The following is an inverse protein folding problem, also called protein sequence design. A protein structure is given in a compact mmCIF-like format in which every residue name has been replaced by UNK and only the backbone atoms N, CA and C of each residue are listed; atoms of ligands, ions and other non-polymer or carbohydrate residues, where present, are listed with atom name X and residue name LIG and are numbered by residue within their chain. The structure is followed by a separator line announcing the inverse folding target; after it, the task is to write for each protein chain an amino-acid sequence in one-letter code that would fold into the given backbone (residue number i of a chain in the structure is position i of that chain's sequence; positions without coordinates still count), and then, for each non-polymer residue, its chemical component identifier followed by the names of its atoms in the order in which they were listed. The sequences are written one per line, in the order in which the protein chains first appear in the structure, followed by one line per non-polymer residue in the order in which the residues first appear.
data_IF_367657704848
#
_entry.id   IF_367657704848
#
_cell.length_a   1.000
_cell.length_b   1.000
_cell.length_c   1.000
_cell.angle_alpha   90.00
_cell.angle_beta   90.00
_cell.angle_gamma   90.00
#
_symmetry.space_group_name_H-M   'P 1'
#
loop_
_entity.id
_entity.type
_entity.pdbx_description
1 polymer ?
#
# COMPACT_ATOMS: atom_id res chain seq x y z
N UNK A 1 7.66 -26.34 -0.13
CA UNK A 1 8.51 -25.50 0.44
C UNK A 1 8.52 -25.50 1.92
N UNK A 2 9.90 -24.80 2.41
CA UNK A 2 9.97 -25.38 3.90
C UNK A 2 9.31 -24.20 4.48
N UNK A 3 8.51 -24.33 5.64
CA UNK A 3 7.81 -23.58 6.62
C UNK A 3 8.30 -22.68 7.18
N UNK A 4 8.29 -21.15 6.72
CA UNK A 4 9.43 -20.56 7.61
C UNK A 4 8.98 -20.20 8.97
N UNK A 5 9.40 -20.33 9.64
CA UNK A 5 9.18 -20.03 10.77
C UNK A 5 8.74 -18.51 11.80
N UNK A 6 8.00 -18.77 12.32
CA UNK A 6 7.60 -17.41 13.17
C UNK A 6 8.62 -16.69 13.65
N UNK A 7 9.55 -16.82 14.25
CA UNK A 7 11.11 -16.70 14.55
C UNK A 7 11.82 -15.69 13.38
N UNK A 8 12.14 -16.49 12.42
CA UNK A 8 12.47 -15.92 10.78
C UNK A 8 11.58 -14.81 10.38
N UNK A 9 10.25 -14.53 10.47
CA UNK A 9 9.12 -13.49 10.10
C UNK A 9 9.53 -12.32 11.36
N UNK A 10 9.07 -12.73 12.36
CA UNK A 10 10.06 -11.68 13.87
C UNK A 10 11.20 -11.35 12.57
N UNK A 11 12.42 -11.75 12.84
CA UNK A 11 13.53 -11.30 12.00
C UNK A 11 13.46 -10.24 11.38
N UNK A 12 12.88 -10.63 9.94
CA UNK A 12 11.78 -9.55 9.11
C UNK A 12 11.65 -8.08 9.43
N UNK A 13 10.37 -8.49 10.60
CA UNK A 13 9.66 -7.18 11.17
C UNK A 13 10.85 -6.68 12.24
N UNK A 14 12.33 -6.97 12.42
CA UNK A 14 13.15 -6.47 13.11
C UNK A 14 13.40 -6.73 14.69
N UNK A 15 12.38 -7.65 14.79
CA UNK A 15 12.06 -8.73 16.07
C UNK A 15 11.45 -7.97 16.96
N UNK A 16 10.90 -7.09 16.65
CA UNK A 16 10.06 -6.13 17.32
C UNK A 16 8.68 -6.79 17.79
N UNK A 17 8.51 -7.40 19.01
CA UNK A 17 7.38 -7.64 19.87
C UNK A 17 7.12 -7.74 21.54
N UNK A 18 6.59 -6.64 21.71
CA UNK A 18 6.72 -5.47 22.72
C UNK A 18 5.59 -6.92 23.91
N UNK A 19 4.84 -7.55 23.78
CA UNK A 19 4.10 -8.91 24.50
C UNK A 19 5.15 -9.92 24.79
N UNK A 20 6.29 -9.91 23.95
CA UNK A 20 7.06 -10.83 24.78
C UNK A 20 8.45 -10.15 24.51
N UNK A 21 8.42 -8.83 25.71
CA UNK A 21 9.31 -8.29 26.24
C UNK A 21 10.09 -7.71 25.09
N UNK A 22 10.20 -7.76 23.63
CA UNK A 22 11.26 -7.19 22.69
C UNK A 22 10.97 -6.08 22.17
N UNK A 23 11.68 -4.68 22.58
CA UNK A 23 11.67 -3.13 22.43
C UNK A 23 12.49 -3.12 21.21
N UNK A 24 13.37 -4.03 20.77
CA UNK A 24 14.57 -3.41 19.67
C UNK A 24 13.40 -3.22 18.34
N UNK A 25 13.69 -2.01 17.93
CA UNK A 25 13.51 -2.06 16.31
C UNK A 25 14.57 -1.10 15.67
N UNK A 26 14.83 -2.03 14.31
CA UNK A 26 15.66 -1.06 13.54
C UNK A 26 17.39 -0.49 14.38
N UNK A 27 17.71 -1.21 15.62
CA UNK A 27 18.34 -1.05 16.47
C UNK A 27 18.43 -0.05 17.98
N UNK A 28 16.91 0.62 17.83
CA UNK A 28 16.79 1.86 18.82
C UNK A 28 15.79 0.74 19.92
N UNK A 29 16.19 0.88 21.34
CA UNK A 29 15.47 0.65 22.11
C UNK A 29 14.22 0.91 22.72
N UNK A 30 13.17 0.94 21.93
CA UNK A 30 11.81 1.33 22.33
C UNK A 30 11.19 1.61 23.71
N UNK A 31 11.68 0.57 24.23
CA UNK A 31 10.84 0.97 26.39
C UNK A 31 11.92 2.03 27.00
N UNK A 32 12.66 2.74 26.04
CA UNK A 32 13.14 3.55 27.20
C UNK A 32 13.53 4.88 25.88
N UNK A 33 12.12 5.51 25.86
CA UNK A 33 12.45 6.85 24.41
C UNK A 33 13.24 7.76 25.20
N UNK A 34 13.84 8.17 26.33
CA UNK A 34 14.33 9.06 26.73
C UNK A 34 15.86 8.76 27.15
N UNK A 35 16.26 7.95 26.61
CA UNK A 35 17.50 7.32 26.86
C UNK A 35 17.70 6.82 25.31
N UNK A 36 19.26 7.10 24.75
CA UNK A 36 19.85 6.53 23.52
C UNK A 36 21.59 6.54 24.04
N UNK A 37 21.74 4.82 23.63
CA UNK A 37 23.63 4.78 23.49
C UNK A 37 23.81 5.02 22.04
N UNK A 38 25.50 4.89 22.69
CA UNK A 38 25.82 5.19 20.80
C UNK A 38 25.94 4.17 20.13
N UNK A 39 25.62 2.80 20.39
CA UNK A 39 25.55 1.62 19.91
C UNK A 39 23.79 1.67 19.16
N UNK A 40 23.04 2.22 19.63
CA UNK A 40 21.66 2.27 18.93
C UNK A 40 21.98 3.12 17.94
N UNK A 41 22.46 4.36 18.05
CA UNK A 41 22.71 5.45 17.32
C UNK A 41 22.99 4.81 15.95
N UNK A 42 24.30 4.15 16.34
CA UNK A 42 25.57 3.35 15.01
C UNK A 42 24.68 2.63 13.97
N UNK A 43 24.22 1.87 15.22
CA UNK A 43 22.42 0.20 14.57
C UNK A 43 21.66 0.68 13.63
N UNK A 44 21.25 1.92 14.29
CA UNK A 44 19.99 2.53 13.67
C UNK A 44 20.47 3.33 12.39
N UNK A 45 21.56 3.98 12.43
CA UNK A 45 21.83 4.76 11.00
C UNK A 45 22.72 3.54 10.34
N UNK A 46 23.13 2.99 10.43
CA UNK A 46 23.26 1.54 9.37
C UNK A 46 22.74 1.06 8.97
N UNK A 47 20.96 0.70 9.73
CA UNK A 47 20.42 -0.16 9.40
C UNK A 47 19.48 0.07 7.86
N UNK A 48 19.17 1.97 7.81
CA UNK A 48 18.65 2.55 6.44
C UNK A 48 19.80 2.78 5.07
N UNK A 49 21.07 2.40 5.76
CA UNK A 49 21.96 2.98 4.88
C UNK A 49 22.30 1.75 4.35
N UNK A 50 22.10 0.46 4.94
CA UNK A 50 22.32 -1.27 4.32
C UNK A 50 21.44 -1.51 3.58
N UNK A 51 19.99 -1.08 3.63
CA UNK A 51 19.01 -1.51 3.22
C UNK A 51 18.70 -0.71 2.20
N UNK A 52 19.30 0.64 1.77
CA UNK A 52 18.56 1.66 1.16
C UNK A 52 19.66 2.14 0.02
N UNK A 53 21.00 1.68 0.37
CA UNK A 53 22.31 2.39 0.26
C UNK A 53 22.75 3.75 0.52
N UNK A 54 21.57 3.97 0.94
CA UNK A 54 21.57 5.85 1.18
C UNK A 54 21.47 6.13 2.56
N UNK A 55 21.79 7.01 3.33
CA UNK A 55 20.98 7.31 4.89
C UNK A 55 19.65 7.65 4.73
N UNK A 56 18.87 7.88 6.03
CA UNK A 56 17.90 8.58 5.21
C UNK A 56 18.06 9.97 6.76
N UNK A 57 18.87 11.04 5.65
CA UNK A 57 19.04 12.30 6.56
C UNK A 57 18.04 12.77 7.38
N UNK A 58 16.64 12.83 7.02
CA UNK A 58 15.74 13.26 8.00
C UNK A 58 15.56 12.82 9.67
N UNK A 59 15.70 10.88 9.31
CA UNK A 59 15.67 10.25 10.56
C UNK A 59 17.11 10.77 11.05
N UNK A 60 17.99 10.50 10.61
CA UNK A 60 19.37 10.63 11.33
C UNK A 60 19.39 12.54 12.16
N UNK A 61 18.67 13.48 11.29
CA UNK A 61 18.08 15.04 12.09
C UNK A 61 17.73 14.56 13.04
N UNK A 62 16.63 13.60 13.24
CA UNK A 62 16.32 13.76 14.74
C UNK A 62 16.61 12.81 15.68
N UNK A 63 17.48 11.77 15.11
CA UNK A 63 18.17 11.49 16.14
C UNK A 63 19.77 11.45 16.79
N UNK A 64 19.89 12.73 15.99
CA UNK A 64 21.18 13.47 16.57
C UNK A 64 20.55 15.09 17.43
N UNK A 65 19.38 15.47 16.98
CA UNK A 65 18.75 16.61 17.88
C UNK A 65 17.82 16.50 18.99
N UNK A 66 16.74 15.23 18.94
CA UNK A 66 15.94 14.82 19.60
C UNK A 66 15.57 13.27 19.41
N UNK A 67 16.41 12.41 20.12
CA UNK A 67 16.52 10.83 19.92
C UNK A 67 15.01 10.39 20.64
N UNK A 68 14.66 10.92 21.64
CA UNK A 68 13.68 11.23 22.44
C UNK A 68 12.12 11.25 21.58
N UNK A 69 11.83 12.16 20.56
CA UNK A 69 10.98 12.39 19.00
C UNK A 69 11.12 11.34 18.17
N UNK A 70 12.38 10.86 17.96
CA UNK A 70 12.72 9.50 16.98
C UNK A 70 12.11 8.31 17.42
N UNK A 71 12.32 8.06 18.46
CA UNK A 71 12.46 6.57 19.28
C UNK A 71 10.51 6.69 19.55
N UNK A 72 9.70 7.69 20.09
CA UNK A 72 8.27 7.78 20.03
C UNK A 72 7.77 7.52 18.46
N UNK A 73 8.12 8.56 17.34
CA UNK A 73 8.04 8.11 16.61
C UNK A 73 8.29 6.49 15.84
N UNK A 74 9.41 6.07 16.18
CA UNK A 74 9.84 5.13 15.85
C UNK A 74 8.53 3.57 16.65
N UNK A 75 8.49 3.74 17.48
CA UNK A 75 7.41 3.02 18.19
C UNK A 75 6.03 3.04 17.92
N UNK A 76 5.75 4.23 17.39
CA UNK A 76 4.16 4.63 16.72
C UNK A 76 4.48 3.77 15.38
N UNK A 77 5.46 4.04 14.62
CA UNK A 77 5.44 3.21 12.74
C UNK A 77 5.71 1.40 13.45
N UNK A 78 5.92 1.12 14.34
CA UNK A 78 6.47 -0.23 14.30
C UNK A 78 5.07 -0.62 15.02
N UNK A 79 4.11 -0.05 15.77
CA UNK A 79 2.90 -0.84 15.73
C UNK A 79 1.57 -0.53 14.57
N UNK A 80 2.69 0.02 13.51
CA UNK A 80 1.36 0.45 12.30
C UNK A 80 1.80 -0.49 11.19
N UNK A 81 2.71 -1.76 11.74
CA UNK A 81 3.66 -2.68 10.63
C UNK A 81 3.13 -4.06 10.36
N UNK A 82 2.70 -4.48 9.47
CA UNK A 82 2.34 -6.15 9.42
C UNK A 82 3.21 -6.71 10.16
N UNK A 83 2.89 -7.97 10.78
CA UNK A 83 3.91 -8.68 11.74
C UNK A 83 4.22 -9.83 10.67
N UNK A 84 3.24 -10.16 9.33
CA UNK A 84 4.01 -10.97 8.43
C UNK A 84 4.56 -10.36 7.45
N UNK A 85 5.31 -10.49 6.69
CA UNK A 85 6.73 -9.73 5.64
C UNK A 85 5.84 -9.93 4.53
N UNK A 86 5.18 -9.03 4.07
CA UNK A 86 4.63 -9.20 2.73
C UNK A 86 4.49 -7.94 1.91
N UNK A 87 4.78 -8.16 0.60
CA UNK A 87 4.80 -7.08 0.36
C UNK A 87 3.54 -5.69 0.01
N UNK A 88 4.51 -4.69 0.92
CA UNK A 88 3.22 -3.52 0.69
C UNK A 88 4.58 -1.91 0.30
N UNK A 89 3.72 -0.70 0.10
CA UNK A 89 3.99 0.28 -0.18
C UNK A 89 3.37 0.75 -1.75
N UNK A 90 2.21 -0.15 -2.11
CA UNK A 90 1.97 0.35 -3.54
C UNK A 90 1.31 1.93 -3.51
N UNK A 91 0.83 2.04 -1.87
CA UNK A 91 -0.03 3.44 -2.02
C UNK A 91 0.59 4.12 -1.24
N UNK A 92 1.74 3.75 -0.49
CA UNK A 92 3.05 4.98 -0.27
C UNK A 92 3.58 4.89 -1.70
N UNK A 93 3.91 4.66 -2.60
CA UNK A 93 4.28 4.58 -3.99
C UNK A 93 3.44 5.87 -4.41
N UNK A 94 2.05 5.48 -4.61
CA UNK A 94 0.98 6.49 -5.31
C UNK A 94 1.35 7.98 -4.68
N UNK A 95 1.79 8.02 -3.29
CA UNK A 95 1.78 9.25 -2.66
C UNK A 95 3.11 9.96 -3.13
N UNK A 96 4.07 9.33 -2.70
CA UNK A 96 5.60 10.07 -3.20
C UNK A 96 5.53 10.74 -4.87
N UNK A 97 4.84 9.59 -5.63
CA UNK A 97 4.97 10.21 -7.24
C UNK A 97 4.17 11.15 -7.24
N UNK A 98 3.19 11.23 -6.81
CA UNK A 98 2.01 12.82 -6.37
C UNK A 98 2.76 13.85 -5.93
N UNK A 99 3.47 13.68 -5.18
CA UNK A 99 3.92 14.45 -4.25
C UNK A 99 5.22 14.96 -4.70
N UNK A 100 5.60 14.07 -6.25
CA UNK A 100 7.47 14.23 -6.69
C UNK A 100 8.37 14.35 -5.50
N UNK A 101 8.33 13.42 -4.68
CA UNK A 101 9.17 13.01 -3.84
C UNK A 101 9.92 12.04 -4.05
N UNK A 102 11.30 12.12 -4.87
CA UNK A 102 11.98 11.32 -5.45
C UNK A 102 12.73 10.56 -4.93
N UNK A 103 13.24 10.76 -3.36
CA UNK A 103 13.99 9.87 -2.55
C UNK A 103 13.01 8.84 -2.16
N UNK A 104 11.50 9.36 -1.86
CA UNK A 104 10.55 8.76 -1.40
C UNK A 104 9.95 7.58 -2.43
N UNK A 105 10.16 7.82 -3.51
CA UNK A 105 9.82 6.68 -4.54
C UNK A 105 10.52 5.89 -4.98
N UNK A 106 12.18 6.43 -4.79
CA UNK A 106 13.10 5.14 -4.71
C UNK A 106 13.62 4.57 -3.42
N UNK A 107 13.07 4.90 -2.18
CA UNK A 107 13.18 4.23 -0.87
C UNK A 107 11.86 3.17 -1.24
N UNK A 108 10.81 3.08 -1.69
CA UNK A 108 10.06 2.37 -2.11
C UNK A 108 9.86 1.09 -3.13
N UNK A 109 10.34 1.80 -4.53
CA UNK A 109 11.19 0.73 -5.17
C UNK A 109 12.09 -0.43 -4.69
N UNK A 110 13.45 0.33 -3.84
CA UNK A 110 14.41 -0.45 -3.78
C UNK A 110 13.76 -1.30 -2.37
N UNK A 111 12.73 -0.99 -1.70
CA UNK A 111 11.91 -2.27 -0.96
C UNK A 111 11.40 -3.50 -1.52
N UNK A 112 10.22 -3.11 -3.08
CA UNK A 112 10.04 -3.89 -4.06
C UNK A 112 11.14 -4.88 -4.24
N UNK A 113 12.44 -4.63 -4.58
CA UNK A 113 13.57 -5.13 -5.53
C UNK A 113 13.67 -6.25 -4.15
N UNK A 114 13.84 -6.05 -3.16
CA UNK A 114 14.13 -6.37 -2.05
C UNK A 114 13.73 -7.44 -1.35
N UNK A 115 12.36 -7.27 -1.62
CA UNK A 115 10.74 -8.07 -1.36
C UNK A 115 10.96 -9.07 -2.84
N UNK A 116 11.91 -9.03 -3.71
CA UNK A 116 11.65 -10.13 -4.12
C UNK A 116 10.45 -10.02 -5.41
N UNK A 117 10.07 -9.15 -6.30
CA UNK A 117 9.39 -8.27 -7.20
C UNK A 117 10.15 -8.85 -8.76
N UNK A 118 9.21 -9.49 -9.51
CA UNK A 118 9.57 -9.28 -10.61
C UNK A 118 9.46 -7.79 -11.24
N UNK A 119 10.44 -7.63 -12.87
CA UNK A 119 9.77 -6.44 -13.19
C UNK A 119 8.66 -6.13 -13.33
N UNK A 120 7.93 -7.51 -14.05
CA UNK A 120 6.80 -7.13 -14.59
C UNK A 120 5.52 -6.88 -13.14
N UNK A 121 5.86 -7.05 -12.23
CA UNK A 121 5.25 -6.61 -10.81
C UNK A 121 5.56 -5.27 -10.65
N UNK A 122 6.74 -5.08 -10.64
CA UNK A 122 7.20 -4.08 -10.06
C UNK A 122 6.87 -2.98 -11.37
N UNK A 123 6.25 -2.86 -12.66
CA UNK A 123 5.77 -2.29 -13.24
C UNK A 123 3.85 -1.63 -13.30
N UNK A 124 3.64 -2.94 -12.58
CA UNK A 124 1.91 -3.04 -12.21
C UNK A 124 2.15 -2.00 -11.07
N UNK A 125 2.81 -2.22 -9.88
CA UNK A 125 2.95 -1.36 -8.94
C UNK A 125 3.26 0.42 -9.20
N UNK A 126 3.81 0.33 -10.36
CA UNK A 126 3.93 1.91 -10.72
C UNK A 126 2.71 2.11 -11.71
N UNK A 127 2.47 1.40 -11.92
CA UNK A 127 1.09 1.51 -12.61
C UNK A 127 -0.31 2.15 -11.98
N UNK A 128 -0.18 1.48 -10.95
CA UNK A 128 -1.28 1.55 -9.73
C UNK A 128 -1.19 2.87 -9.49
N UNK A 129 0.12 3.01 -9.14
CA UNK A 129 0.57 4.84 -8.69
C UNK A 129 0.37 5.67 -9.66
N UNK A 130 0.61 5.61 -11.10
CA UNK A 130 0.00 6.35 -11.92
C UNK A 130 -1.46 6.81 -12.05
N UNK A 131 -2.31 5.91 -11.42
CA UNK A 131 -3.56 6.25 -11.40
C UNK A 131 -3.75 7.87 -11.14
N UNK A 132 -3.44 8.06 -10.02
CA UNK A 132 -2.99 9.06 -9.40
C UNK A 132 -2.12 10.50 -10.01
N UNK A 133 -0.78 9.68 -10.06
CA UNK A 133 -0.04 10.80 -9.88
C UNK A 133 0.23 11.55 -11.17
N UNK A 134 -0.39 11.10 -12.15
CA UNK A 134 0.00 12.06 -13.62
C UNK A 134 1.44 12.64 -14.14
N UNK A 135 1.67 12.91 -15.09
CA UNK A 135 2.86 13.39 -15.39
C UNK A 135 3.76 14.11 -14.67
N UNK A 136 3.60 14.53 -13.35
CA UNK A 136 4.41 14.62 -12.56
C UNK A 136 4.79 13.37 -11.61
N UNK A 137 4.28 12.53 -11.54
CA UNK A 137 4.71 10.98 -11.08
C UNK A 137 5.37 10.25 -11.62
N UNK A 138 5.33 9.96 -13.22
CA UNK A 138 5.77 9.76 -14.49
C UNK A 138 7.67 10.25 -14.34
N UNK A 139 7.46 11.43 -14.14
CA UNK A 139 9.17 12.09 -14.10
C UNK A 139 9.58 11.45 -12.78
N UNK A 140 8.69 11.47 -11.67
CA UNK A 140 9.49 11.57 -10.60
C UNK A 140 9.73 9.80 -10.41
N UNK A 141 9.50 8.66 -10.79
CA UNK A 141 9.50 7.33 -11.07
C UNK A 141 10.80 7.17 -12.07
N UNK A 142 11.37 7.59 -12.89
CA UNK A 142 12.06 7.96 -13.99
C UNK A 142 13.38 7.51 -13.23
N UNK A 143 13.72 9.26 -12.39
CA UNK A 143 14.48 9.66 -11.62
C UNK A 143 14.46 8.77 -10.15
N UNK A 144 13.68 7.81 -9.77
CA UNK A 144 13.53 7.46 -8.73
C UNK A 144 14.36 5.72 -9.45
N UNK A 145 14.09 5.55 -10.49
CA UNK A 145 14.63 4.33 -10.92
C UNK A 145 15.72 4.53 -11.12
N UNK A 146 16.53 5.59 -11.61
CA UNK A 146 18.17 5.71 -12.09
C UNK A 146 19.04 4.52 -11.28
N UNK A 147 19.43 3.63 -11.83
CA UNK A 147 20.68 2.55 -11.47
C UNK A 147 20.08 1.47 -11.21
N UNK A 148 18.54 1.02 -10.72
CA UNK A 148 17.65 0.06 -9.86
C UNK A 148 17.52 -0.80 -11.42
N UNK A 149 17.36 -1.81 -11.50
CA UNK A 149 17.02 -3.31 -12.33
C UNK A 149 16.54 -4.59 -11.82
N UNK A 150 15.43 -4.61 -12.15
CA UNK A 150 14.54 -5.51 -11.41
C UNK A 150 14.34 -6.37 -12.14
N UNK A 151 14.93 -7.54 -11.98
CA UNK A 151 14.62 -9.16 -12.50
C UNK A 151 13.66 -9.51 -12.91
N UNK A 152 13.55 -10.25 -14.30
CA UNK A 152 12.60 -10.94 -15.32
C UNK A 152 12.03 -12.03 -14.08
N UNK A 153 13.22 -12.84 -13.53
CA UNK A 153 12.83 -13.79 -12.31
C UNK A 153 13.91 -13.30 -11.29
N UNK A 154 13.14 -13.37 -10.04
CA UNK A 154 14.07 -12.42 -8.96
C UNK A 154 14.71 -14.09 -8.53
N UNK A 155 15.45 -14.60 -7.82
CA UNK A 155 16.15 -15.72 -6.81
C UNK A 155 15.16 -16.11 -6.02
N UNK A 156 14.53 -15.02 -5.44
CA UNK A 156 13.54 -15.06 -4.17
C UNK A 156 12.37 -14.40 -4.92
N UNK A 157 11.57 -15.25 -4.67
CA UNK A 157 9.91 -14.31 -5.77
C UNK A 157 9.39 -13.27 -4.05
N UNK A 158 8.93 -12.23 -4.89
CA UNK A 158 7.52 -11.65 -3.83
C UNK A 158 6.87 -12.55 -3.23
N UNK A 159 6.52 -12.23 -1.66
CA UNK A 159 5.46 -13.09 -0.69
C UNK A 159 3.94 -12.02 -0.67
N UNK A 160 3.12 -12.29 -0.98
CA UNK A 160 1.83 -11.91 -0.21
C UNK A 160 1.39 -12.72 0.35
N UNK A 161 0.16 -12.06 1.42
CA UNK A 161 -0.28 -13.01 2.26
C UNK A 161 -1.06 -14.04 1.85
N UNK A 162 -1.77 -15.16 2.67
CA UNK A 162 -2.34 -16.60 1.83
C UNK A 162 -3.78 -16.53 1.59
N UNK A 163 -4.07 -17.23 0.31
CA UNK A 163 -5.44 -16.00 -0.39
C UNK A 163 -5.44 -15.39 -1.61
N UNK A 164 -4.22 -14.59 -1.68
CA UNK A 164 -4.31 -13.60 -2.37
C UNK A 164 -3.68 -14.07 -3.85
N UNK A 165 -4.03 -14.05 -4.67
CA UNK A 165 -4.22 -14.32 -6.11
C UNK A 165 -4.18 -13.80 -7.08
N UNK A 166 -3.87 -13.77 -8.43
CA UNK A 166 -3.47 -13.11 -9.75
C UNK A 166 -5.49 -13.83 -10.02
N UNK A 167 -6.29 -12.44 -10.23
CA UNK A 167 -7.41 -12.73 -11.11
C UNK A 167 -7.43 -11.41 -11.66
N UNK A 168 -8.07 -11.49 -12.94
CA UNK A 168 -8.40 -10.27 -13.75
C UNK A 168 -9.68 -10.44 -14.12
N UNK A 169 -10.08 -11.60 -14.21
CA UNK A 169 -12.17 -11.53 -14.00
C UNK A 169 -12.34 -10.43 -13.15
N UNK A 170 -11.81 -10.65 -11.51
CA UNK A 170 -12.19 -9.98 -10.75
C UNK A 170 -12.50 -8.09 -11.05
N UNK A 171 -12.04 -7.73 -12.08
CA UNK A 171 -11.84 -6.15 -12.63
C UNK A 171 -12.92 -6.18 -13.56
N UNK A 172 -12.97 -7.44 -14.57
CA UNK A 172 -13.89 -7.43 -15.86
C UNK A 172 -15.47 -6.56 -15.70
N UNK A 173 -15.79 -5.56 -15.56
CA UNK A 173 -17.17 -5.15 -15.95
C UNK A 173 -18.08 -5.67 -16.99
N UNK A 174 -17.55 -6.13 -18.15
CA UNK A 174 -18.21 -6.63 -19.49
C UNK A 174 -17.52 -5.55 -20.11
N UNK A 175 -18.03 -3.72 -20.22
CA UNK A 175 -17.57 -3.15 -20.78
C UNK A 175 -16.67 -4.10 -22.56
N UNK A 176 -17.01 -3.01 -23.57
CA UNK A 176 -16.17 -2.94 -24.37
C UNK A 176 -15.58 -1.73 -24.68
N UNK A 177 -14.11 -1.90 -24.37
CA UNK A 177 -13.08 -1.37 -24.80
C UNK A 177 -12.50 -0.50 -26.26
N UNK A 178 -13.10 -1.24 -26.87
CA UNK A 178 -12.52 -1.15 -28.61
C UNK A 178 -13.14 0.59 -29.08
N UNK A 179 -13.82 1.16 -28.54
CA UNK A 179 -14.37 2.05 -28.56
C UNK A 179 -14.20 3.23 -27.02
N UNK A 180 -14.19 4.34 -26.94
CA UNK A 180 -14.58 5.26 -25.60
C UNK A 180 -15.72 5.58 -25.20
N UNK A 181 -17.09 5.27 -26.15
CA UNK A 181 -18.57 5.55 -26.01
C UNK A 181 -18.93 4.69 -24.96
N UNK A 182 -19.45 4.95 -23.83
CA UNK A 182 -20.46 4.42 -22.67
C UNK A 182 -21.88 4.15 -23.64
N UNK A 183 -22.28 2.75 -24.00
CA UNK A 183 -23.55 2.60 -23.95
C UNK A 183 -24.32 2.55 -23.32
N UNK A 184 -25.62 2.61 -23.18
CA UNK A 184 -26.42 2.12 -22.15
C UNK A 184 -26.51 0.74 -21.67
N UNK A 185 -26.23 0.04 -22.38
CA UNK A 185 -26.74 -1.60 -22.46
C UNK A 185 -24.76 -1.30 -21.29
N UNK A 186 -23.54 -0.57 -21.59
CA UNK A 186 -22.49 -0.94 -20.99
C UNK A 186 -22.57 -0.18 -19.45
N UNK A 187 -23.50 0.85 -19.42
CA UNK A 187 -23.99 1.43 -18.34
C UNK A 187 -24.71 0.42 -17.29
N UNK A 188 -25.62 -0.35 -17.89
CA UNK A 188 -25.99 -1.23 -16.97
C UNK A 188 -24.96 -2.28 -16.38
N UNK A 189 -24.11 -2.78 -17.59
CA UNK A 189 -23.00 -4.31 -17.28
C UNK A 189 -22.22 -3.25 -16.23
N UNK A 190 -21.87 -2.29 -16.06
CA UNK A 190 -20.70 -1.31 -15.15
C UNK A 190 -21.34 -1.88 -13.87
N UNK A 191 -23.01 -1.30 -13.54
CA UNK A 191 -23.71 -0.96 -12.70
C UNK A 191 -23.65 -2.28 -11.84
N UNK A 192 -24.31 -3.66 -12.81
CA UNK A 192 -24.02 -4.59 -12.33
C UNK A 192 -22.84 -5.25 -11.47
N UNK A 193 -21.95 -5.42 -12.12
CA UNK A 193 -20.61 -5.46 -12.12
C UNK A 193 -20.23 -4.44 -10.22
N UNK A 194 -20.52 -3.84 -10.15
CA UNK A 194 -20.68 -2.39 -8.52
C UNK A 194 -21.30 -3.10 -7.76
N UNK A 195 -22.25 -3.88 -7.85
CA UNK A 195 -23.71 -4.23 -7.23
C UNK A 195 -23.56 -5.54 -6.76
N UNK A 196 -23.03 -6.29 -7.58
CA UNK A 196 -22.10 -7.55 -7.67
C UNK A 196 -21.42 -7.73 -6.72
N UNK A 197 -20.17 -7.01 -6.72
CA UNK A 197 -18.88 -7.15 -6.15
C UNK A 197 -18.82 -6.23 -4.99
N UNK A 198 -19.41 -5.27 -4.64
CA UNK A 198 -19.26 -4.50 -3.20
C UNK A 198 -20.75 -4.20 -3.07
N UNK A 199 -21.97 -4.34 -3.67
CA UNK A 199 -22.96 -4.41 -2.92
C UNK A 199 -23.48 -2.75 -2.98
N UNK A 200 -22.76 -1.71 -3.82
CA UNK A 200 -23.37 -0.79 -3.37
C UNK A 200 -22.46 0.11 -5.56
N UNK A 201 -23.44 1.04 -6.14
CA UNK A 201 -22.50 1.86 -6.91
C UNK A 201 -21.94 3.40 -6.27
N UNK A 202 -20.61 3.52 -6.23
CA UNK A 202 -20.51 4.57 -5.88
C UNK A 202 -20.73 6.08 -6.28
N UNK A 203 -21.14 6.98 -5.95
CA UNK A 203 -21.57 8.39 -6.54
C UNK A 203 -20.68 8.74 -7.45
N UNK A 204 -19.61 8.95 -7.74
CA UNK A 204 -18.94 9.12 -8.49
C UNK A 204 -19.07 8.42 -9.77
N UNK A 205 -19.64 7.63 -10.20
CA UNK A 205 -19.84 6.61 -10.84
C UNK A 205 -21.50 7.21 -11.59
N UNK A 206 -22.32 7.45 -10.69
CA UNK A 206 -23.19 8.02 -11.11
C UNK A 206 -23.14 9.38 -12.06
N UNK A 207 -22.72 9.96 -11.28
CA UNK A 207 -21.90 11.30 -11.52
C UNK A 207 -21.15 11.30 -12.80
N UNK A 208 -20.57 10.38 -13.13
CA UNK A 208 -19.35 10.37 -14.33
C UNK A 208 -20.61 10.19 -15.63
N UNK A 209 -21.02 8.31 -15.10
CA UNK A 209 -21.97 8.19 -16.19
C UNK A 209 -22.97 9.01 -17.05
N UNK A 210 -23.63 10.60 -15.97
CA UNK A 210 -24.12 11.25 -17.05
C UNK A 210 -24.00 12.40 -17.60
N UNK A 211 -22.40 12.78 -17.09
CA UNK A 211 -22.16 14.12 -17.66
C UNK A 211 -20.49 13.53 -18.59
N UNK A 212 -19.95 13.05 -18.23
CA UNK A 212 -18.85 12.28 -18.49
C UNK A 212 -18.52 10.87 -19.26
N UNK A 213 -19.28 10.20 -19.47
CA UNK A 213 -19.40 8.65 -19.58
C UNK A 213 -18.41 8.59 -20.57
N UNK A 214 -17.63 8.68 -21.92
CA UNK A 214 -16.43 8.73 -22.14
C UNK A 214 -15.31 8.28 -20.95
N UNK A 215 -15.39 9.30 -20.59
CA UNK A 215 -13.90 9.92 -19.41
C UNK A 215 -14.21 8.30 -18.65
N UNK A 216 -15.44 8.00 -18.12
CA UNK A 216 -15.56 7.04 -16.59
C UNK A 216 -15.04 5.72 -17.98
N UNK A 217 -15.70 5.40 -18.62
CA UNK A 217 -15.18 4.08 -19.53
C UNK A 217 -13.73 3.80 -19.78
N UNK A 218 -13.20 5.14 -20.19
CA UNK A 218 -11.30 4.96 -21.04
C UNK A 218 -10.97 5.15 -18.89
N UNK A 219 -11.15 5.66 -18.26
CA UNK A 219 -10.86 5.60 -16.13
C UNK A 219 -10.95 3.97 -16.39
N UNK A 220 -12.23 2.99 -16.90
CA UNK A 220 -12.36 1.97 -16.26
C UNK A 220 -10.66 1.32 -16.94
N UNK A 221 -10.98 1.51 -18.09
CA UNK A 221 -10.10 0.94 -18.75
C UNK A 221 -8.80 0.71 -18.83
N UNK A 222 -7.97 1.34 -17.64
CA UNK A 222 -7.00 1.53 -17.30
C UNK A 222 -7.08 0.61 -16.36
N UNK A 223 -7.57 0.23 -15.51
CA UNK A 223 -7.94 -0.49 -14.54
C UNK A 223 -8.28 -2.11 -14.33
N UNK A 224 -8.97 -2.05 -15.64
CA UNK A 224 -9.41 -3.82 -15.67
C UNK A 224 -8.42 -4.25 -16.21
N UNK A 225 -7.51 -3.52 -16.92
CA UNK A 225 -6.73 -4.12 -18.14
C UNK A 225 -5.23 -3.99 -17.36
N UNK A 226 -4.86 -3.86 -15.83
CA UNK A 226 -3.36 -3.51 -15.54
C UNK A 226 -3.03 -4.42 -14.70
N UNK A 227 -3.52 -5.42 -13.91
CA UNK A 227 -2.88 -6.59 -13.09
C UNK A 227 -3.17 -7.64 -13.26
N UNK A 228 -1.78 -8.28 -14.05
CA UNK A 228 -1.41 -9.91 -14.72
C UNK A 228 -0.58 -10.65 -14.43
N UNK A 229 -0.16 -9.58 -13.35
CA UNK A 229 1.16 -10.50 -12.30
C UNK A 229 0.99 -10.38 -11.06
N UNK A 230 0.28 -9.11 -10.38
CA UNK A 230 -0.23 -8.99 -8.98
C UNK A 230 -1.53 -9.38 -8.80
N UNK A 231 -1.40 -10.31 -7.40
CA UNK A 231 -2.91 -10.33 -6.97
C UNK A 231 -3.65 -9.31 -7.32
N UNK A 232 -4.86 -9.46 -6.84
CA UNK A 232 -6.12 -8.37 -7.42
C UNK A 232 -6.10 -7.76 -6.16
N UNK A 233 -5.81 -8.16 -4.94
CA UNK A 233 -5.95 -7.37 -3.52
C UNK A 233 -5.02 -6.39 -3.41
N UNK A 234 -4.07 -6.42 -4.14
CA UNK A 234 -2.83 -5.27 -4.25
C UNK A 234 -3.34 -3.65 -4.68
N UNK A 235 -4.74 -3.99 -5.64
CA UNK A 235 -5.79 -3.28 -6.26
C UNK A 235 -5.96 -1.99 -4.79
N UNK A 236 -7.24 -2.42 -4.14
CA UNK A 236 -7.40 -2.13 -3.07
C UNK A 236 -6.74 -1.65 -1.43
N UNK A 237 -5.76 -2.27 -1.18
CA UNK A 237 -4.85 -1.91 -0.46
C UNK A 237 -4.23 -1.04 -0.56
N UNK A 238 -3.53 -0.73 -1.98
CA UNK A 238 -2.80 0.31 -2.35
C UNK A 238 -3.96 1.35 -2.43
N UNK A 239 -4.89 1.31 -2.92
CA UNK A 239 -5.87 2.73 -3.37
C UNK A 239 -6.25 2.76 -1.67
N UNK A 240 -6.73 1.79 -1.28
CA UNK A 240 -7.28 2.15 0.36
C UNK A 240 -6.22 2.76 1.07
N UNK A 241 -4.79 2.40 1.53
CA UNK A 241 -3.61 3.12 1.78
C UNK A 241 -3.55 4.75 1.29
N UNK A 242 -3.86 5.16 0.17
CA UNK A 242 -3.74 6.45 -0.69
C UNK A 242 -4.44 7.37 -0.31
N UNK A 243 -6.14 6.83 0.15
CA UNK A 243 -6.94 7.60 0.10
C UNK A 243 -7.25 7.90 1.44
N UNK A 244 -6.76 7.40 2.46
CA UNK A 244 -6.56 7.12 3.88
C UNK A 244 -5.79 8.25 4.31
N UNK A 245 -4.57 8.10 3.69
CA UNK A 245 -3.54 9.57 3.66
C UNK A 245 -3.72 10.81 3.13
N UNK A 246 -4.67 10.51 2.01
CA UNK A 246 -5.21 12.30 1.14
C UNK A 246 -6.43 12.26 1.60
N UNK A 247 -6.91 11.99 2.74
CA UNK A 247 -8.43 12.14 3.46
C UNK A 247 -9.46 11.97 2.61
N UNK A 248 -9.96 11.29 1.64
CA UNK A 248 -10.69 10.59 0.21
C UNK A 248 -11.88 10.09 0.80
N UNK A 249 -12.73 10.45 1.08
CA UNK A 249 -13.53 9.56 1.92
C UNK A 249 -14.60 8.45 0.64
N UNK A 250 -15.10 9.10 0.02
CA UNK A 250 -15.35 7.83 -0.81
C UNK A 250 -14.38 6.34 -1.87
N UNK A 251 -13.05 7.28 -1.99
CA UNK A 251 -12.39 6.14 -1.86
C UNK A 251 -11.94 4.67 -0.50
N UNK A 252 -12.23 5.73 0.37
CA UNK A 252 -12.01 4.51 1.46
C UNK A 252 -13.16 4.07 1.70
N UNK A 253 -14.57 4.44 2.02
CA UNK A 253 -15.52 3.43 1.06
C UNK A 253 -15.65 1.85 0.22
N UNK A 254 -15.10 2.82 -1.17
CA UNK A 254 -15.22 1.77 -2.25
C UNK A 254 -14.23 0.79 -1.75
N UNK A 255 -12.08 1.12 -1.46
CA UNK A 255 -11.46 0.04 -1.18
C UNK A 255 -11.51 -0.82 0.15
N UNK A 256 -12.32 -0.55 1.06
CA UNK A 256 -12.75 -1.22 2.03
C UNK A 256 -13.60 -2.55 1.84
N UNK A 257 -14.68 -1.89 0.86
CA UNK A 257 -15.95 -3.07 0.14
C UNK A 257 -14.87 -4.10 -0.77
N UNK A 258 -14.28 -3.82 -1.61
CA UNK A 258 -13.17 -4.15 -2.55
C UNK A 258 -12.44 -4.51 -1.57
N UNK A 259 -12.08 -5.01 -0.62
CA UNK A 259 -10.75 -5.44 0.03
C UNK A 259 -11.58 -6.56 1.00
N UNK A 260 -12.92 -6.59 1.59
CA UNK A 260 -13.61 -7.49 2.19
C UNK A 260 -14.55 -8.41 0.87
N UNK A 261 -14.74 -7.62 -0.52
CA UNK A 261 -14.93 -8.12 -1.60
C UNK A 261 -14.07 -9.73 -2.21
N UNK A 262 -12.85 -9.39 -2.38
CA UNK A 262 -11.73 -9.76 -2.77
C UNK A 262 -10.90 -10.37 -1.91
N UNK A 263 -11.85 -10.89 -0.51
CA UNK A 263 -10.94 -11.64 0.57
C UNK A 263 -9.86 -11.59 1.26
N UNK A 264 -9.34 -10.00 0.93
CA UNK A 264 -8.47 -9.31 1.87
C UNK A 264 -8.95 -9.60 3.60
N UNK A 265 -8.29 -9.71 4.82
CA UNK A 265 -9.01 -10.33 5.78
C UNK A 265 -8.92 -8.76 6.49
N UNK A 266 -9.78 -8.93 7.45
CA UNK A 266 -10.13 -8.03 8.55
C UNK A 266 -8.84 -7.07 8.73
N UNK A 267 -7.99 -8.05 9.37
CA UNK A 267 -6.77 -7.56 9.96
C UNK A 267 -5.70 -7.13 8.83
N UNK A 268 -5.63 -7.64 7.60
CA UNK A 268 -4.69 -6.95 6.57
C UNK A 268 -5.27 -5.56 6.06
N UNK A 269 -6.89 -5.16 6.22
CA UNK A 269 -7.00 -4.19 5.67
C UNK A 269 -6.98 -3.06 6.76
N UNK A 270 -7.00 -3.56 8.58
CA UNK A 270 -6.65 -2.69 9.15
C UNK A 270 -5.33 -2.42 9.10
N UNK A 271 -4.48 -3.55 9.44
CA UNK A 271 -3.14 -2.77 9.24
C UNK A 271 -2.70 -2.09 7.85
N UNK A 272 -3.32 -2.19 6.83
CA UNK A 272 -3.01 -1.17 5.82
C UNK A 272 -3.83 0.34 6.14
N UNK A 273 -4.81 0.23 6.66
CA UNK A 273 -5.18 1.79 7.51
C UNK A 273 -4.23 2.21 8.33
N UNK A 274 -4.07 1.47 9.61
CA UNK A 274 -2.67 1.68 10.51
C UNK A 274 -1.85 2.30 9.65
N UNK A 275 -0.64 1.80 8.60
CA UNK A 275 -0.14 1.94 8.04
C UNK A 275 0.04 3.41 7.41
N UNK A 276 -1.30 3.87 6.74
CA UNK A 276 -1.47 5.16 6.74
C UNK A 276 -1.83 6.27 7.30
N UNK A 277 -1.78 5.60 8.39
CA UNK A 277 -2.23 6.42 9.78
C UNK A 277 -1.02 6.98 10.10
N UNK A 278 0.85 6.62 9.55
CA UNK A 278 1.67 7.09 9.81
C UNK A 278 1.61 8.62 9.16
N UNK A 279 0.66 8.94 8.03
CA UNK A 279 1.02 10.40 7.60
C UNK A 279 -0.72 10.96 7.93
N UNK A 280 -1.68 9.90 7.30
CA UNK A 280 -2.89 10.58 8.10
C UNK A 280 -3.20 11.23 9.22
N UNK A 281 -2.45 10.47 10.20
CA UNK A 281 -2.90 10.70 11.82
C UNK A 281 -4.01 10.32 12.11
N UNK A 282 -4.42 11.01 13.82
CA UNK A 282 -5.92 10.31 13.82
C UNK A 282 -6.77 10.65 13.45
N UNK A 283 -7.03 11.92 12.70
CA UNK A 283 -8.04 12.56 12.11
C UNK A 283 -8.46 11.38 10.85
N UNK A 284 -7.46 10.88 10.03
CA UNK A 284 -7.49 10.48 9.23
C UNK A 284 -8.71 8.90 9.81
N UNK A 285 -8.28 8.12 11.10
CA UNK A 285 -9.13 7.00 11.23
C UNK A 285 -10.71 7.43 11.80
N UNK A 286 -10.70 9.09 12.39
CA UNK A 286 -12.34 9.38 12.39
C UNK A 286 -12.83 9.39 11.04
N UNK A 287 -12.55 9.80 10.05
CA UNK A 287 -12.82 9.34 8.56
C UNK A 287 -13.19 8.00 8.37
N UNK A 288 -12.41 7.02 8.64
CA UNK A 288 -12.79 5.59 8.20
C UNK A 288 -13.79 4.88 8.85
N UNK A 289 -13.95 5.09 10.40
CA UNK A 289 -15.08 5.23 10.61
C UNK A 289 -16.44 5.42 10.55
N UNK A 290 -16.01 7.10 10.07
CA UNK A 290 -17.52 7.08 9.36
C UNK A 290 -18.14 7.07 7.77
N UNK A 291 -16.87 6.55 7.36
CA UNK A 291 -17.27 5.89 5.85
C UNK A 291 -17.06 4.61 5.64
N UNK A 292 -16.73 4.16 6.25
CA UNK A 292 -16.74 2.26 6.42
C UNK A 292 -16.32 1.68 7.99
N UNK A 293 -16.61 2.32 8.60
CA UNK A 293 -16.92 1.69 10.14
C UNK A 293 -17.94 0.26 10.09
N UNK A 294 -19.48 0.78 9.30
CA UNK A 294 -20.39 -0.07 9.32
C UNK A 294 -20.08 -1.55 8.45
N UNK A 295 -19.03 -1.38 7.52
CA UNK A 295 -18.08 -2.21 6.80
C UNK A 295 -17.48 -3.43 7.99
N UNK A 296 -16.92 -2.73 8.44
CA UNK A 296 -16.79 -3.52 10.25
C UNK A 296 -16.88 -4.18 10.61
N UNK A 297 -18.23 -3.76 11.35
CA UNK A 297 -19.31 -4.45 11.94
C UNK A 297 -19.85 -5.47 11.09
N UNK A 298 -19.52 -6.96 12.00
CA UNK A 298 -19.91 -8.05 11.05
C UNK A 298 -19.15 -8.65 9.90
N UNK A 299 -18.03 -8.15 9.90
CA UNK A 299 -16.70 -8.44 9.10
C UNK A 299 -16.19 -9.36 9.38
N UNK A 300 -16.62 -10.81 9.58
CA UNK A 300 -15.92 -12.24 9.32
C UNK A 300 -15.03 -12.40 8.27
N UNK A 301 -13.61 -12.59 8.51
CA UNK A 301 -12.54 -13.50 8.00
C UNK A 301 -13.16 -14.28 6.93
N UNK A 302 -13.62 -14.73 5.52
CA UNK A 302 -13.52 -15.94 4.96
C UNK A 302 -12.58 -17.07 5.34
N UNK A 303 -12.81 -17.87 5.54
CA UNK A 303 -12.07 -19.34 6.17
C UNK A 303 -11.75 -20.00 5.07
#
# INVERSE_FOLDING_TARGET
MAEISTKDLRRLSGGFDPSQGNWMHRGLDLSAPTQITQAEIDAFSGHYSTQFGLPLQGLNWWLDKNPEVLKRYRLYCSLTLRVEPAVMGGGTLAYYMLMGYVQGARYVMHSFLNDGLSKAQALEMIAIAFVHAGPRGMETIVEAMEGLDFPENPEVSAKFPAGWSVDLDAFRSGLDFSDPWLSDKEKSLLYDWYLRTIGEIPPYVRFMVEHRPSLLKTHRARIENMLYHLPKQVWPTAMLYYHVMTRLAEGIRENVLLCKAWGVTRTDTLDTIGNALVYGQMEAASMVQKEAGDVFDGWEDQK
#
